data_IF_522391026234
#
_entry.id   IF_522391026234
#
_cell.length_a   1.000
_cell.length_b   1.000
_cell.length_c   1.000
_cell.angle_alpha   90.00
_cell.angle_beta   90.00
_cell.angle_gamma   90.00
#
_symmetry.space_group_name_H-M   'P 1'
#
loop_
_entity.id
_entity.type
_entity.pdbx_description
1 polymer ?
#
# COMPACT_ATOMS: atom_id res chain seq x y z
N UNK A 1 -14.74 -19.11 -9.14
CA UNK A 1 -13.37 -19.72 -8.29
C UNK A 1 -12.14 -19.06 -8.29
N UNK A 2 -11.70 -18.98 -9.36
CA UNK A 2 -10.17 -18.47 -9.40
C UNK A 2 -10.44 -16.47 -9.09
N UNK A 3 -11.54 -15.94 -9.67
CA UNK A 3 -11.84 -14.53 -9.72
C UNK A 3 -12.06 -14.71 -8.21
N UNK A 4 -12.62 -15.18 -7.09
CA UNK A 4 -13.20 -15.42 -5.72
C UNK A 4 -12.21 -15.26 -5.02
N UNK A 5 -11.52 -16.14 -5.23
CA UNK A 5 -10.03 -15.84 -4.67
C UNK A 5 -9.14 -15.01 -4.32
N UNK A 6 -9.18 -14.55 -6.02
CA UNK A 6 -8.45 -12.94 -6.29
C UNK A 6 -8.97 -11.62 -5.64
N UNK A 7 -10.83 -12.41 -5.55
CA UNK A 7 -11.02 -11.05 -4.81
C UNK A 7 -11.31 -11.02 -3.47
N UNK A 8 -10.80 -12.18 -2.23
CA UNK A 8 -10.83 -12.30 -0.97
C UNK A 8 -9.39 -12.04 -0.36
N UNK A 9 -8.08 -12.32 -1.18
CA UNK A 9 -6.59 -11.80 -1.17
C UNK A 9 -6.68 -10.58 -1.44
N UNK A 10 -7.43 -9.41 -2.21
CA UNK A 10 -6.93 -7.83 -2.39
C UNK A 10 -7.97 -7.25 -1.26
N UNK A 11 -8.95 -7.88 -0.31
CA UNK A 11 -9.47 -7.63 0.52
C UNK A 11 -8.86 -7.89 1.61
N UNK A 12 -8.14 -8.79 1.80
CA UNK A 12 -7.24 -9.47 2.81
C UNK A 12 -6.01 -8.40 3.17
N UNK A 13 -5.58 -7.84 1.84
CA UNK A 13 -4.27 -6.73 1.77
C UNK A 13 -4.99 -5.30 2.32
N UNK A 14 -6.04 -5.23 1.96
CA UNK A 14 -6.48 -3.73 1.83
C UNK A 14 -6.91 -3.79 3.21
N UNK A 15 -7.28 -4.80 4.00
CA UNK A 15 -7.58 -4.86 5.33
C UNK A 15 -6.17 -4.69 6.18
N UNK A 16 -5.54 -5.67 5.97
CA UNK A 16 -3.94 -5.48 6.42
C UNK A 16 -3.22 -4.27 6.25
N UNK A 17 -3.38 -3.41 4.85
CA UNK A 17 -2.82 -1.96 5.16
C UNK A 17 -3.58 -1.09 6.10
N UNK A 18 -4.71 -1.48 6.03
CA UNK A 18 -5.62 -0.48 6.83
C UNK A 18 -4.76 -0.70 8.31
N UNK A 19 -4.49 -1.93 8.75
CA UNK A 19 -4.62 -2.16 10.32
C UNK A 19 -2.52 -2.03 10.52
N UNK A 20 -1.75 -1.87 9.18
CA UNK A 20 -0.63 -1.41 9.29
C UNK A 20 -0.06 0.09 9.89
N UNK A 21 -0.95 0.54 8.82
CA UNK A 21 -1.39 2.44 8.96
C UNK A 21 -1.80 2.37 10.11
N UNK A 22 -2.56 1.35 11.00
CA UNK A 22 -2.91 2.63 12.37
C UNK A 22 -1.48 2.65 13.25
N UNK A 23 -0.87 1.31 12.74
CA UNK A 23 0.69 0.73 13.59
C UNK A 23 1.19 2.07 14.06
N UNK A 24 1.93 2.20 12.24
CA UNK A 24 2.22 3.12 11.70
C UNK A 24 2.32 5.00 12.25
N UNK A 25 0.71 5.35 12.18
CA UNK A 25 0.31 6.73 12.60
C UNK A 25 0.66 6.75 14.34
N UNK A 26 1.01 5.42 14.82
CA UNK A 26 1.13 5.77 15.97
C UNK A 26 2.96 5.67 16.54
N UNK A 27 4.04 5.95 15.64
CA UNK A 27 5.45 5.84 15.54
C UNK A 27 5.61 6.76 14.60
N UNK A 28 5.83 8.13 15.26
CA UNK A 28 6.17 9.31 14.40
C UNK A 28 7.41 9.36 13.96
N UNK A 29 8.66 8.73 14.28
CA UNK A 29 10.01 8.61 14.14
C UNK A 29 9.87 7.89 12.68
N UNK A 30 9.14 6.31 12.39
CA UNK A 30 8.89 5.99 11.23
C UNK A 30 8.37 6.64 10.06
N UNK A 31 7.45 7.68 10.47
CA UNK A 31 6.46 8.74 9.32
C UNK A 31 7.80 9.73 9.08
N UNK A 32 7.94 10.50 9.55
CA UNK A 32 9.41 11.16 9.49
C UNK A 32 10.35 10.33 8.37
N UNK A 33 10.61 9.24 8.79
CA UNK A 33 12.25 8.71 7.98
C UNK A 33 11.29 8.11 6.44
N UNK A 34 10.18 7.78 6.48
CA UNK A 34 9.79 7.48 5.57
C UNK A 34 9.15 9.20 4.40
N UNK A 35 9.26 10.19 4.92
CA UNK A 35 9.34 11.64 4.42
C UNK A 35 10.71 12.05 3.84
N UNK A 36 11.72 11.47 4.51
CA UNK A 36 13.08 11.68 4.67
C UNK A 36 13.83 10.97 3.43
N UNK A 37 12.95 9.79 2.71
CA UNK A 37 13.27 8.59 1.64
C UNK A 37 12.63 9.38 0.93
N UNK A 38 11.41 9.75 0.83
CA UNK A 38 10.72 10.29 -0.23
C UNK A 38 11.12 11.91 -0.72
N UNK A 39 11.67 12.44 0.03
CA UNK A 39 12.23 13.95 -0.16
C UNK A 39 14.22 14.03 -0.99
N UNK A 40 14.57 12.38 -0.90
CA UNK A 40 15.77 12.41 -1.31
C UNK A 40 15.82 11.40 -2.76
N UNK A 41 14.02 11.21 -2.61
CA UNK A 41 13.67 10.59 -4.07
C UNK A 41 13.21 11.87 -5.23
N UNK A 42 12.77 12.79 -4.42
CA UNK A 42 12.10 14.26 -4.90
C UNK A 42 11.17 13.63 -5.60
N UNK A 43 10.41 14.62 -7.07
CA UNK A 43 9.34 13.65 -7.54
C UNK A 43 9.62 13.95 -8.81
N UNK A 44 10.02 12.32 -9.17
CA UNK A 44 10.18 12.18 -10.47
C UNK A 44 9.29 12.36 -11.28
N UNK A 45 9.40 12.23 -12.86
CA UNK A 45 8.56 12.54 -13.81
C UNK A 45 7.92 11.19 -13.97
N UNK A 46 6.65 11.35 -15.00
CA UNK A 46 5.73 10.33 -14.68
C UNK A 46 6.19 9.13 -15.31
N UNK A 47 6.99 9.16 -16.39
CA UNK A 47 7.54 8.17 -17.06
C UNK A 47 8.64 7.49 -16.12
N UNK A 48 9.02 8.32 -15.47
CA UNK A 48 10.16 7.50 -14.44
C UNK A 48 9.70 7.01 -13.21
N UNK A 49 8.40 6.58 -12.77
CA UNK A 49 7.70 6.16 -11.39
C UNK A 49 7.74 4.88 -11.54
N UNK A 50 7.73 3.89 -12.88
CA UNK A 50 7.81 2.86 -12.72
C UNK A 50 9.82 2.20 -13.25
N UNK A 51 10.39 3.22 -13.27
CA UNK A 51 11.64 3.29 -13.42
C UNK A 51 12.49 2.45 -12.17
N UNK A 52 13.50 1.03 -12.31
CA UNK A 52 13.77 0.37 -11.42
C UNK A 52 14.28 1.34 -10.33
N UNK A 53 15.11 2.32 -10.47
CA UNK A 53 16.20 3.21 -9.61
C UNK A 53 14.60 3.55 -8.50
N UNK A 54 13.84 3.73 -8.88
CA UNK A 54 12.40 4.93 -8.21
C UNK A 54 11.64 3.10 -7.38
N UNK A 55 11.42 2.58 -8.38
CA UNK A 55 11.03 1.55 -7.19
C UNK A 55 11.95 0.82 -6.25
N UNK A 56 13.48 0.91 -6.35
CA UNK A 56 14.34 0.71 -5.25
C UNK A 56 14.11 1.52 -4.08
N UNK A 57 14.33 2.95 -4.66
CA UNK A 57 13.99 3.83 -3.56
C UNK A 57 13.08 3.60 -2.58
N UNK A 58 11.42 3.44 -3.22
CA UNK A 58 10.23 3.29 -2.82
C UNK A 58 10.44 1.77 -1.70
N UNK A 59 10.97 0.77 -2.54
CA UNK A 59 11.25 -0.29 -2.04
C UNK A 59 12.05 -0.38 -0.19
N UNK A 60 13.60 0.46 -0.55
CA UNK A 60 14.19 0.48 0.70
C UNK A 60 12.87 2.02 1.54
N UNK A 61 12.72 2.35 1.33
CA UNK A 61 11.79 3.30 2.34
C UNK A 61 10.32 2.47 2.85
N UNK A 62 10.11 1.17 1.91
CA UNK A 62 9.44 0.57 2.91
C UNK A 62 9.71 -0.75 4.12
N UNK A 63 11.01 -0.58 3.48
CA UNK A 63 11.94 -2.08 4.34
C UNK A 63 12.53 -1.33 5.58
N UNK A 64 12.96 0.00 5.20
CA UNK A 64 13.50 1.01 6.54
C UNK A 64 12.25 1.08 7.37
N UNK A 65 10.99 1.13 7.07
CA UNK A 65 10.08 1.57 7.76
C UNK A 65 8.91 0.69 8.36
N UNK A 66 7.83 0.27 7.59
CA UNK A 66 7.15 -0.53 7.70
C UNK A 66 7.51 -2.10 7.60
N UNK A 67 8.69 -2.35 6.73
CA UNK A 67 9.36 -3.68 7.12
C UNK A 67 9.53 -3.95 8.75
N UNK A 68 10.13 -3.23 9.19
CA UNK A 68 10.64 -3.12 10.76
C UNK A 68 9.65 -3.52 11.84
N UNK A 69 8.04 -3.44 10.64
CA UNK A 69 7.15 -3.79 12.34
C UNK A 69 6.70 -5.12 12.67
N UNK A 70 6.32 -5.55 13.62
CA UNK A 70 5.98 -7.01 13.89
C UNK A 70 4.94 -7.65 12.97
N UNK A 71 4.39 -7.20 12.23
CA UNK A 71 3.21 -7.86 11.18
C UNK A 71 3.81 -7.25 10.28
N UNK A 72 3.23 -8.27 9.15
CA UNK A 72 3.39 -7.76 7.79
C UNK A 72 2.96 -8.53 6.94
N UNK A 73 2.48 -7.62 5.51
CA UNK A 73 2.04 -8.30 4.60
C UNK A 73 2.50 -9.11 3.72
N UNK A 74 1.84 -11.07 3.97
CA UNK A 74 2.39 -12.22 3.40
C UNK A 74 1.92 -12.05 1.89
N UNK A 75 2.80 -11.68 1.19
CA UNK A 75 2.62 -12.18 -0.49
C UNK A 75 2.71 -13.30 -1.06
N UNK A 76 1.31 -14.05 -1.12
CA UNK A 76 0.92 -15.28 -1.38
C UNK A 76 1.06 -15.19 -2.62
N UNK A 77 1.95 -16.14 -3.56
CA UNK A 77 1.93 -16.55 -4.95
C UNK A 77 3.56 -17.66 -5.27
N UNK A 78 3.51 -17.46 -6.71
CA UNK A 78 4.77 -18.30 -7.53
C UNK A 78 5.90 -18.08 -7.00
N UNK A 79 6.79 -18.68 -6.04
CA UNK A 79 8.33 -18.02 -6.16
C UNK A 79 8.75 -17.87 -7.17
N UNK A 80 8.92 -18.35 -8.28
CA UNK A 80 9.31 -18.06 -9.44
C UNK A 80 9.43 -16.58 -9.82
N UNK A 81 8.14 -16.00 -9.76
CA UNK A 81 8.11 -14.40 -9.85
C UNK A 81 8.32 -13.60 -9.12
N UNK A 82 8.33 -14.02 -7.91
CA UNK A 82 8.62 -13.67 -6.06
C UNK A 82 10.12 -13.69 -5.77
N UNK A 83 10.84 -14.35 -6.27
CA UNK A 83 12.20 -14.61 -6.25
C UNK A 83 12.96 -13.11 -6.93
N UNK A 84 12.67 -12.65 -7.72
CA UNK A 84 14.01 -11.89 -8.32
C UNK A 84 13.73 -10.68 -7.72
N UNK A 85 14.57 -9.94 -7.64
CA UNK A 85 14.68 -8.40 -6.45
C UNK A 85 14.07 -7.72 -7.13
N UNK A 86 14.00 -7.42 -8.50
CA UNK A 86 13.35 -6.42 -8.99
C UNK A 86 11.60 -6.38 -8.68
N UNK A 87 10.77 -7.60 -9.26
CA UNK A 87 9.91 -8.10 -8.24
C UNK A 87 9.69 -8.11 -6.88
N UNK A 88 10.12 -8.10 -5.79
CA UNK A 88 9.86 -7.77 -4.36
C UNK A 88 10.05 -6.12 -4.41
N UNK A 89 10.81 -5.53 -4.85
CA UNK A 89 10.98 -4.26 -4.91
C UNK A 89 9.84 -3.72 -5.85
N UNK A 90 8.87 -3.74 -6.55
CA UNK A 90 7.60 -3.33 -6.74
C UNK A 90 6.63 -3.72 -6.23
N UNK A 91 6.36 -4.67 -5.55
CA UNK A 91 5.57 -5.42 -4.51
C UNK A 91 5.71 -3.78 -3.62
N UNK A 92 7.34 -4.08 -2.70
CA UNK A 92 7.42 -3.05 -1.81
C UNK A 92 6.97 -1.92 -1.84
N UNK A 93 6.80 -1.32 -3.34
CA UNK A 93 6.90 0.21 -3.72
C UNK A 93 4.98 0.40 -3.60
N UNK A 94 4.56 -0.85 -4.60
CA UNK A 94 3.04 -0.95 -3.94
C UNK A 94 2.46 -0.85 -3.18
N UNK A 95 3.04 -1.90 -2.19
CA UNK A 95 2.77 -1.62 -0.89
C UNK A 95 3.17 -0.40 0.07
N UNK A 96 3.85 0.18 0.33
CA UNK A 96 3.90 1.74 0.09
C UNK A 96 3.47 2.40 -0.07
N UNK A 97 2.37 2.77 -1.46
CA UNK A 97 1.36 3.03 -1.86
C UNK A 97 0.21 2.60 -1.15
N UNK A 98 -0.24 1.71 -0.92
CA UNK A 98 -1.31 0.91 -0.08
C UNK A 98 -1.42 1.93 0.70
N UNK A 99 -0.61 2.03 1.98
CA UNK A 99 -0.20 2.54 3.32
C UNK A 99 -0.88 3.85 2.73
N UNK A 100 0.23 5.08 1.68
CA UNK A 100 -0.33 6.43 1.88
C UNK A 100 -1.59 5.96 1.41
N UNK A 101 -2.21 5.44 0.58
CA UNK A 101 -3.80 5.36 0.18
C UNK A 101 -4.27 4.96 1.57
N UNK A 102 -4.85 3.97 2.67
CA UNK A 102 -5.01 3.48 3.85
C UNK A 102 -4.97 5.25 4.65
N UNK A 103 -3.69 5.74 4.58
CA UNK A 103 -3.87 7.07 5.62
C UNK A 103 -4.23 8.07 4.66
N UNK A 104 -4.79 8.62 3.77
CA UNK A 104 -5.67 9.26 3.22
C UNK A 104 -6.53 9.10 3.69
N UNK A 105 -7.49 7.83 3.42
CA UNK A 105 -8.69 7.38 3.64
C UNK A 105 -8.55 7.77 5.08
N UNK A 106 -8.14 7.74 6.13
CA UNK A 106 -7.69 8.31 7.91
C UNK A 106 -7.96 9.97 7.81
N UNK A 107 -7.21 10.22 6.67
CA UNK A 107 -6.79 11.80 7.09
C UNK A 107 -8.75 12.77 6.42
N UNK A 108 -9.49 11.95 5.59
CA UNK A 108 -10.31 12.26 5.43
C UNK A 108 -11.78 11.79 6.11
N UNK A 109 -11.37 11.04 7.61
CA UNK A 109 -12.49 10.67 8.28
C UNK A 109 -12.61 9.30 8.20
N UNK A 110 -11.92 8.32 7.21
CA UNK A 110 -12.36 6.93 6.81
C UNK A 110 -11.80 6.33 8.18
N UNK A 111 -12.61 4.86 8.81
CA UNK A 111 -12.62 4.13 9.43
C UNK A 111 -12.57 2.77 8.76
N UNK A 112 -11.70 1.66 9.58
CA UNK A 112 -12.04 0.52 8.84
C UNK A 112 -13.46 -0.17 8.94
N UNK A 113 -14.72 -0.09 9.92
CA UNK A 113 -15.62 -0.02 10.13
C UNK A 113 -16.95 0.30 8.96
N UNK A 114 -16.21 0.97 8.45
CA UNK A 114 -16.90 2.17 7.36
C UNK A 114 -16.87 1.26 6.09
N UNK A 115 -16.12 0.22 6.01
CA UNK A 115 -15.96 -0.58 4.64
C UNK A 115 -16.99 -2.00 4.91
N UNK A 116 -17.41 -1.95 6.25
CA UNK A 116 -18.40 -3.31 6.64
C UNK A 116 -20.20 -2.32 6.50
N UNK A 117 -20.21 -1.42 7.29
CA UNK A 117 -21.38 -0.89 7.69
C UNK A 117 -21.53 0.53 6.43
N UNK A 118 -20.83 0.80 5.69
CA UNK A 118 -20.88 1.77 4.64
C UNK A 118 -20.59 1.16 3.32
N UNK A 119 -20.75 0.15 2.89
CA UNK A 119 -20.20 -0.76 1.94
C UNK A 119 -21.38 -0.06 0.68
N UNK A 120 -22.57 -0.73 0.66
CA UNK A 120 -23.17 0.20 -0.31
C UNK A 120 -22.45 1.57 -0.79
N UNK A 121 -23.06 2.39 0.04
CA UNK A 121 -22.54 4.20 -0.17
C UNK A 121 -21.11 3.80 -0.68
N UNK A 122 -20.50 3.24 -0.80
CA UNK A 122 -19.04 3.54 -1.19
C UNK A 122 -18.70 2.59 -2.80
N UNK A 123 -19.59 2.14 -2.63
CA UNK A 123 -19.98 1.03 -3.95
C UNK A 123 -20.52 1.68 -4.74
N UNK A 124 -21.81 2.32 -4.48
CA UNK A 124 -22.08 3.87 -5.56
C UNK A 124 -21.39 4.53 -5.57
N UNK A 125 -20.50 5.42 -5.07
CA UNK A 125 -19.51 6.29 -5.15
C UNK A 125 -18.39 5.41 -6.09
N UNK A 126 -17.61 4.57 -5.89
CA UNK A 126 -17.15 3.83 -6.85
C UNK A 126 -17.71 3.92 -8.32
N UNK A 127 -19.11 3.48 -8.57
CA UNK A 127 -19.80 3.39 -9.14
C UNK A 127 -20.04 4.59 -10.67
N UNK A 128 -20.21 5.51 -9.65
CA UNK A 128 -20.60 6.83 -9.82
C UNK A 128 -19.21 7.55 -10.40
N UNK A 129 -17.64 7.30 -9.96
CA UNK A 129 -16.73 7.82 -10.37
C UNK A 129 -16.29 7.46 -11.52
N UNK A 130 -16.51 5.51 -11.76
CA UNK A 130 -16.18 4.42 -13.03
C UNK A 130 -16.90 5.21 -14.60
N UNK A 131 -18.04 5.64 -14.31
CA UNK A 131 -18.61 6.10 -15.16
C UNK A 131 -18.94 7.50 -15.92
N UNK A 132 -17.41 8.58 -15.18
CA UNK A 132 -16.96 9.69 -15.90
C UNK A 132 -16.22 9.85 -16.14
#
# INVERSE_FOLDING_TARGET
>A
RQHDHAQADALRYAITLLYLETKLNKRPALLERIGEHLDRLGTPERDMLQAPETLQALAEAYTDTIGTLPQRVRVVGDPQFLKPRESANRVRALLLGGIRAARLWRQVGGRRWHLLFRRRRLLDSCDALLRR
#
